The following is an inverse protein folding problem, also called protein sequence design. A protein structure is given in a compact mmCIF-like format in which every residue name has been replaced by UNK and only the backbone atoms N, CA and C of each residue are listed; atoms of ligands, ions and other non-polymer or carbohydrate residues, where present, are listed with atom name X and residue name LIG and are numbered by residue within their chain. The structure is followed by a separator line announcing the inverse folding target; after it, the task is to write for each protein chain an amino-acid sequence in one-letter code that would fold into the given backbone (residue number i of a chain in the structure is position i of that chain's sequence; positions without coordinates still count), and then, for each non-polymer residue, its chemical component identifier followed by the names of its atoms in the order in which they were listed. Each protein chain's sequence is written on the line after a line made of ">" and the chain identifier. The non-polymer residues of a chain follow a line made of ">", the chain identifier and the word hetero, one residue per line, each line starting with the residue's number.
data_IF_056405802236
#
_entry.id   IF_056405802236
#
_cell.length_a   1.000
_cell.length_b   1.000
_cell.length_c   1.000
_cell.angle_alpha   90.00
_cell.angle_beta   90.00
_cell.angle_gamma   90.00
#
_symmetry.space_group_name_H-M   'P 1'
#
loop_
_entity.id
_entity.type
_entity.pdbx_description
1 polymer ?
#
# COMPACT_ATOMS: atom_id res chain seq x y z
N UNK A 1 6.37 -0.94 -14.28
CA UNK A 1 7.23 -0.43 -14.86
C UNK A 1 8.88 -1.42 -15.27
N UNK A 2 9.82 -1.02 -16.11
CA UNK A 2 10.99 -2.24 -16.04
C UNK A 2 11.85 -1.46 -15.09
N UNK A 3 11.65 -2.35 -13.73
CA UNK A 3 13.11 -1.29 -12.63
C UNK A 3 14.53 -1.83 -13.79
N UNK A 4 15.43 -1.65 -12.68
CA UNK A 4 16.30 -2.58 -13.28
C UNK A 4 16.70 -3.94 -12.89
N UNK A 5 16.92 -4.47 -14.22
CA UNK A 5 16.84 -5.91 -14.05
C UNK A 5 17.40 -6.43 -12.81
N UNK A 6 16.48 -7.32 -12.28
CA UNK A 6 17.30 -8.08 -11.03
C UNK A 6 18.68 -8.52 -11.68
N UNK A 7 19.57 -8.41 -10.64
CA UNK A 7 20.88 -9.11 -11.40
C UNK A 7 21.20 -10.74 -10.98
N UNK A 8 20.89 -10.95 -9.80
CA UNK A 8 20.82 -12.10 -8.97
C UNK A 8 19.21 -12.42 -8.51
N UNK A 9 19.19 -12.93 -8.48
CA UNK A 9 17.62 -14.06 -7.90
C UNK A 9 18.72 -15.47 -6.03
N UNK A 10 18.12 -15.52 -5.22
CA UNK A 10 17.94 -16.04 -4.43
C UNK A 10 16.77 -17.29 -4.78
N UNK A 11 17.56 -18.58 -3.97
CA UNK A 11 16.60 -19.66 -3.66
C UNK A 11 17.20 -20.95 -2.84
N UNK A 12 16.46 -21.60 -1.98
CA UNK A 12 16.75 -22.95 -1.09
C UNK A 12 16.82 -24.06 -2.57
N UNK A 13 17.97 -24.55 -1.94
CA UNK A 13 18.23 -26.06 -2.93
C UNK A 13 18.28 -27.21 -1.47
N UNK A 14 17.00 -27.61 -1.65
CA UNK A 14 17.08 -28.74 -1.06
C UNK A 14 17.94 -30.03 -1.19
N UNK A 15 18.59 -30.49 -2.41
CA UNK A 15 19.51 -30.86 -2.22
C UNK A 15 20.99 -30.73 -1.50
N UNK A 16 21.18 -29.81 -2.30
CA UNK A 16 22.51 -29.05 -1.84
C UNK A 16 22.26 -28.67 -0.02
N UNK A 17 21.58 -28.84 0.43
CA UNK A 17 20.39 -27.90 1.69
C UNK A 17 21.02 -26.83 2.05
N UNK A 18 21.38 -25.88 0.59
CA UNK A 18 21.85 -24.65 0.79
C UNK A 18 20.87 -23.45 -0.14
N UNK A 19 21.65 -22.57 0.73
CA UNK A 19 20.76 -20.78 -0.34
C UNK A 19 21.52 -20.62 -1.43
N UNK A 20 21.11 -20.37 -2.04
CA UNK A 20 22.11 -20.71 -3.87
C UNK A 20 21.65 -18.95 -4.22
N UNK A 21 22.15 -18.50 -4.91
CA UNK A 21 22.28 -17.19 -5.40
C UNK A 21 22.88 -17.53 -6.59
N UNK A 22 21.99 -16.99 -7.67
CA UNK A 22 22.42 -17.30 -9.17
C UNK A 22 22.22 -15.96 -9.79
N UNK A 23 23.20 -15.30 -10.84
CA UNK A 23 22.74 -14.35 -11.88
C UNK A 23 22.03 -14.69 -12.50
N UNK A 24 20.98 -13.34 -12.80
CA UNK A 24 19.89 -13.64 -13.93
C UNK A 24 20.42 -12.93 -15.35
N UNK A 25 21.42 -12.59 -15.16
CA UNK A 25 21.31 -11.86 -16.22
C UNK A 25 23.10 -11.87 -16.06
N UNK A 26 23.91 -11.81 -17.22
CA UNK A 26 25.26 -11.09 -17.39
C UNK A 26 25.53 -10.12 -16.73
N UNK A 27 26.49 -10.29 -15.89
CA UNK A 27 27.14 -9.46 -14.89
C UNK A 27 28.23 -8.71 -15.10
N UNK A 28 29.19 -7.44 -15.25
CA UNK A 28 30.10 -7.31 -15.27
C UNK A 28 31.06 -6.90 -14.19
N UNK A 29 32.33 -6.58 -14.72
CA UNK A 29 33.39 -6.93 -13.07
C UNK A 29 33.05 -5.48 -12.74
N UNK A 30 32.78 -5.24 -11.67
CA UNK A 30 32.61 -3.65 -10.83
C UNK A 30 30.95 -3.40 -10.73
N UNK A 31 30.09 -4.02 -11.39
CA UNK A 31 28.57 -4.30 -11.27
C UNK A 31 28.31 -4.55 -9.82
N UNK A 32 27.56 -3.37 -9.61
CA UNK A 32 26.60 -4.02 -8.36
C UNK A 32 25.29 -5.20 -8.34
N UNK A 33 25.67 -5.51 -7.54
CA UNK A 33 24.30 -7.00 -7.60
C UNK A 33 23.33 -6.84 -6.74
N UNK A 34 22.49 -6.82 -7.94
CA UNK A 34 21.19 -6.46 -6.91
C UNK A 34 20.37 -7.41 -7.27
N UNK A 35 19.82 -7.69 -5.64
CA UNK A 35 18.40 -8.93 -5.66
C UNK A 35 17.28 -7.90 -5.61
N UNK A 36 16.40 -8.79 -5.03
CA UNK A 36 15.10 -8.26 -4.70
C UNK A 36 14.00 -9.12 -2.79
N UNK A 37 13.79 -8.06 -2.47
CA UNK A 37 13.05 -8.29 -1.31
C UNK A 37 11.56 -8.92 -1.64
N UNK A 38 11.31 -9.30 -2.81
CA UNK A 38 9.82 -9.35 -2.95
C UNK A 38 9.30 -8.08 -3.30
N UNK A 39 7.95 -8.35 -3.70
CA UNK A 39 7.11 -7.51 -3.87
C UNK A 39 6.45 -6.61 -2.63
N UNK A 40 7.04 -5.58 -2.05
CA UNK A 40 7.18 -4.79 -1.04
C UNK A 40 7.14 -3.56 -0.98
N UNK A 41 5.88 -2.97 -0.45
CA UNK A 41 5.37 -1.75 -0.41
C UNK A 41 6.51 -0.71 0.36
N UNK A 42 6.03 -0.19 0.38
CA UNK A 42 7.27 1.07 1.30
C UNK A 42 6.86 1.43 2.72
N UNK A 43 5.92 0.92 3.21
CA UNK A 43 5.56 0.88 4.29
C UNK A 43 6.41 0.03 5.09
N UNK A 44 6.29 -1.76 4.59
CA UNK A 44 7.08 -3.14 4.78
C UNK A 44 8.72 -3.07 4.76
N UNK A 45 9.34 -2.02 3.62
CA UNK A 45 10.43 -2.07 3.25
C UNK A 45 10.98 -0.85 4.27
N UNK A 46 10.62 -0.16 4.51
CA UNK A 46 10.80 1.05 5.71
C UNK A 46 11.04 0.43 7.42
N UNK A 47 10.01 -0.03 7.56
CA UNK A 47 10.31 -0.77 9.05
C UNK A 47 10.76 -1.31 8.74
N UNK A 48 11.17 -2.58 8.16
CA UNK A 48 12.15 -3.62 8.16
C UNK A 48 13.57 -3.28 7.29
N UNK A 49 13.78 -2.63 6.87
CA UNK A 49 15.23 -2.69 6.32
C UNK A 49 15.40 -1.21 6.35
N UNK A 50 15.16 -0.04 6.76
CA UNK A 50 15.09 1.50 6.86
C UNK A 50 15.30 2.17 5.19
N UNK A 51 14.88 2.02 4.66
CA UNK A 51 14.49 2.70 2.65
C UNK A 51 13.54 2.62 2.50
N UNK A 52 13.48 3.16 1.76
CA UNK A 52 11.98 3.13 0.39
C UNK A 52 12.50 3.21 -1.43
N UNK A 53 11.55 2.56 -2.40
CA UNK A 53 11.59 2.32 -3.08
C UNK A 53 11.06 4.17 -3.40
N UNK A 54 11.52 4.63 -4.92
CA UNK A 54 10.94 5.78 -5.69
C UNK A 54 9.31 5.23 -5.74
N UNK A 55 8.89 6.94 -6.15
CA UNK A 55 7.04 6.70 -5.94
C UNK A 55 6.85 5.45 -6.87
N UNK A 56 7.58 6.36 -8.26
CA UNK A 56 7.44 5.15 -9.10
C UNK A 56 7.65 3.64 -9.39
N UNK A 57 8.39 3.47 -8.75
CA UNK A 57 9.21 1.70 -8.23
C UNK A 57 8.30 0.85 -7.26
N UNK A 58 7.39 1.88 -6.79
CA UNK A 58 6.83 0.90 -5.45
C UNK A 58 5.84 -0.21 -6.01
N UNK A 59 5.98 -1.59 -5.94
CA UNK A 59 4.92 -2.24 -6.75
C UNK A 59 3.55 -2.83 -5.83
N UNK A 60 3.59 -2.39 -4.77
CA UNK A 60 2.09 -2.30 -4.19
C UNK A 60 2.10 -1.14 -2.62
N UNK A 61 1.16 -1.09 -2.00
CA UNK A 61 0.14 -0.32 -1.38
C UNK A 61 -0.15 -1.70 0.12
N UNK A 62 0.36 -0.76 1.23
CA UNK A 62 0.28 -1.47 2.67
C UNK A 62 -0.29 -0.48 3.56
N UNK A 63 -0.67 -1.02 4.69
CA UNK A 63 -1.63 -0.09 5.16
C UNK A 63 -1.78 -1.02 6.62
N UNK A 64 -1.20 -0.49 8.33
CA UNK A 64 -1.44 -1.47 9.58
C UNK A 64 -2.45 -0.54 9.98
N UNK A 65 -3.87 -1.27 10.06
CA UNK A 65 -4.84 -0.51 10.87
C UNK A 65 -4.45 -0.02 12.84
N UNK A 66 -4.26 1.05 12.76
CA UNK A 66 -4.25 1.33 14.11
C UNK A 66 -5.25 1.47 14.77
N UNK A 67 -5.48 0.13 15.71
CA UNK A 67 -6.99 0.24 16.82
C UNK A 67 -7.51 1.74 17.02
N UNK A 68 -6.48 2.18 17.49
CA UNK A 68 -7.53 3.81 17.87
C UNK A 68 -8.09 4.44 17.17
N UNK A 69 -7.42 4.47 15.54
CA UNK A 69 -7.99 4.85 14.48
C UNK A 69 -9.68 4.23 14.48
N UNK A 70 -9.12 3.32 14.07
CA UNK A 70 -10.48 1.82 13.63
C UNK A 70 -11.47 1.86 14.69
N UNK A 71 -11.21 2.67 15.88
CA UNK A 71 -11.75 2.13 16.92
C UNK A 71 -13.43 2.33 17.31
N UNK A 72 -13.95 3.20 16.60
CA UNK A 72 -15.17 4.16 15.80
C UNK A 72 -15.92 2.99 15.16
N UNK A 73 -15.40 2.60 14.08
CA UNK A 73 -15.65 1.45 13.07
C UNK A 73 -15.68 0.57 13.81
N UNK A 74 -14.82 -0.29 14.88
CA UNK A 74 -15.02 -1.74 15.68
C UNK A 74 -16.75 -1.40 16.61
N UNK A 75 -16.50 -0.47 17.16
CA UNK A 75 -17.64 -0.09 17.82
C UNK A 75 -18.97 -0.30 17.73
N UNK A 76 -18.98 0.19 16.19
CA UNK A 76 -19.96 0.55 15.37
C UNK A 76 -20.51 -0.86 14.71
N UNK A 77 -19.92 -1.83 13.87
CA UNK A 77 -19.82 -2.94 13.58
C UNK A 77 -19.70 -4.21 14.19
N UNK A 78 -18.66 -3.94 15.53
CA UNK A 78 -18.61 -5.27 16.12
C UNK A 78 -18.76 -4.91 17.65
N UNK A 79 -19.62 -4.38 18.18
CA UNK A 79 -19.77 -4.01 19.79
C UNK A 79 -19.31 -5.24 20.56
N UNK A 80 -18.58 -4.82 21.40
CA UNK A 80 -17.92 -5.89 22.84
C UNK A 80 -16.98 -6.72 21.71
N UNK A 81 -16.32 -6.96 21.38
CA UNK A 81 -15.55 -7.98 19.95
C UNK A 81 -14.53 -7.05 20.14
N UNK A 82 -13.29 -7.77 20.96
CA UNK A 82 -11.90 -7.12 20.49
C UNK A 82 -11.52 -8.00 19.73
N UNK A 83 -10.82 -7.48 18.27
CA UNK A 83 -10.23 -7.82 17.15
C UNK A 83 -8.65 -7.77 17.92
N UNK A 84 -8.17 -8.81 17.93
CA UNK A 84 -6.85 -9.09 18.50
C UNK A 84 -5.89 -9.22 17.48
N UNK A 85 -6.42 -9.31 16.38
CA UNK A 85 -5.17 -9.97 15.19
C UNK A 85 -4.76 -8.05 14.63
N UNK A 86 -3.78 -7.78 14.69
CA UNK A 86 -3.68 -6.58 13.51
C UNK A 86 -3.94 -6.78 11.93
N UNK A 87 -4.84 -5.81 11.89
CA UNK A 87 -5.49 -6.10 10.48
C UNK A 87 -4.22 -5.12 9.71
N UNK A 88 -3.68 -6.18 8.29
CA UNK A 88 -2.59 -5.38 7.74
C UNK A 88 -3.88 -5.26 6.20
N UNK A 89 -4.05 -4.18 5.36
CA UNK A 89 -4.54 -3.85 4.38
C UNK A 89 -3.28 -3.68 3.06
N UNK A 90 -3.51 -4.87 1.78
CA UNK A 90 -2.33 -4.62 0.97
C UNK A 90 -3.21 -4.54 -0.53
N UNK A 91 -3.12 -3.41 -1.17
CA UNK A 91 -3.21 -3.43 -2.27
C UNK A 91 -3.73 -3.80 -3.17
N UNK A 92 -2.72 -5.26 -3.17
CA UNK A 92 -2.55 -6.64 -4.49
C UNK A 92 -3.35 -7.50 -3.65
N UNK A 93 -3.15 -7.79 -2.68
CA UNK A 93 -3.81 -8.99 -1.90
C UNK A 93 -4.94 -8.55 -0.52
N UNK A 94 -5.75 -9.38 -0.28
CA UNK A 94 -6.23 -9.96 1.02
C UNK A 94 -6.00 -10.66 1.50
N UNK A 95 -4.99 -10.13 2.81
CA UNK A 95 -4.68 -10.02 4.07
C UNK A 95 -5.48 -11.79 4.90
N UNK A 96 -4.78 -12.42 5.39
CA UNK A 96 -5.78 -13.75 6.55
C UNK A 96 -6.82 -12.96 7.29
N UNK A 97 -5.86 -11.40 8.02
CA UNK A 97 -6.43 -10.98 8.92
C UNK A 97 -7.68 -10.35 8.46
N UNK A 98 -7.53 -9.63 7.79
CA UNK A 98 -8.66 -8.74 6.69
C UNK A 98 -9.70 -9.74 6.05
N UNK A 99 -9.46 -10.68 5.67
CA UNK A 99 -10.61 -12.25 5.44
C UNK A 99 -11.32 -12.31 6.48
N UNK A 100 -10.83 -12.64 7.91
CA UNK A 100 -11.16 -13.17 9.29
C UNK A 100 -12.07 -12.02 9.94
N UNK A 101 -11.60 -11.24 9.47
CA UNK A 101 -11.88 -9.36 10.13
C UNK A 101 -13.67 -9.34 9.41
N UNK A 102 -13.78 -9.42 8.12
CA UNK A 102 -14.67 -9.09 7.34
C UNK A 102 -15.68 -10.22 7.31
N UNK A 103 -15.79 -11.54 7.90
CA UNK A 103 -16.24 -13.10 7.64
C UNK A 103 -16.76 -12.62 9.23
N UNK A 104 -16.21 -12.34 10.24
CA UNK A 104 -16.36 -12.00 11.88
C UNK A 104 -17.72 -10.82 12.00
N UNK A 105 -17.78 -9.65 10.72
CA UNK A 105 -18.68 -9.12 10.42
C UNK A 105 -19.84 -9.39 9.99
N UNK A 106 -19.76 -9.96 8.96
CA UNK A 106 -20.90 -10.88 8.58
C UNK A 106 -21.46 -11.91 9.38
N UNK A 107 -20.77 -13.16 9.83
CA UNK A 107 -21.20 -13.43 10.79
C UNK A 107 -21.96 -13.09 11.83
N UNK A 108 -21.85 -11.78 12.24
CA UNK A 108 -22.39 -10.73 12.90
C UNK A 108 -23.76 -10.26 12.26
N UNK A 109 -23.96 -10.69 11.60
CA UNK A 109 -25.30 -9.90 10.47
C UNK A 109 -24.97 -8.70 10.03
N UNK A 110 -23.73 -8.00 9.91
CA UNK A 110 -23.71 -6.30 9.36
C UNK A 110 -23.23 -6.72 8.10
N UNK A 111 -22.97 -5.27 7.17
CA UNK A 111 -22.53 -5.60 6.30
C UNK A 111 -20.56 -5.32 6.14
N UNK A 112 -20.02 -6.30 5.95
CA UNK A 112 -18.79 -6.09 5.72
C UNK A 112 -17.70 -5.36 5.08
N UNK A 113 -18.54 -4.85 3.91
CA UNK A 113 -18.07 -3.61 2.88
C UNK A 113 -18.19 -1.92 3.95
N UNK A 114 -19.32 -1.69 4.06
CA UNK A 114 -19.51 -0.72 5.26
C UNK A 114 -18.71 -0.72 5.94
N UNK A 115 -18.32 -2.17 6.52
CA UNK A 115 -17.56 -1.54 8.03
C UNK A 115 -15.85 -1.70 7.41
N UNK A 116 -15.18 -2.25 6.09
CA UNK A 116 -14.29 -1.87 5.19
C UNK A 116 -13.99 0.05 5.33
N UNK A 117 -15.54 0.27 4.18
CA UNK A 117 -15.46 1.79 4.60
C UNK A 117 -14.94 2.57 5.11
N UNK A 118 -15.91 2.00 6.59
CA UNK A 118 -15.41 2.65 8.00
C UNK A 118 -14.35 2.74 8.04
N UNK A 119 -13.60 1.82 8.42
CA UNK A 119 -12.26 1.81 8.71
C UNK A 119 -11.27 2.50 7.57
N UNK A 120 -11.33 2.43 7.04
CA UNK A 120 -10.57 3.31 5.39
C UNK A 120 -11.23 5.10 6.28
N UNK A 121 -12.13 5.39 6.14
CA UNK A 121 -12.64 6.52 6.35
C UNK A 121 -11.60 7.13 7.40
N UNK A 122 -11.91 6.47 8.75
CA UNK A 122 -11.28 6.80 9.63
C UNK A 122 -9.90 6.85 9.76
N UNK A 123 -9.21 5.76 8.75
CA UNK A 123 -7.52 5.56 9.09
C UNK A 123 -7.10 6.73 8.20
N UNK A 124 -7.79 7.34 6.77
CA UNK A 124 -7.30 7.95 6.14
C UNK A 124 -7.44 9.55 6.79
N UNK A 125 -8.55 9.77 7.58
CA UNK A 125 -8.67 11.52 8.28
C UNK A 125 -7.12 12.08 8.76
N UNK A 126 -6.28 11.40 9.34
CA UNK A 126 -4.88 11.97 10.01
C UNK A 126 -4.04 12.22 8.49
N UNK A 127 -4.36 11.43 7.58
CA UNK A 127 -3.31 12.06 6.60
C UNK A 127 -3.90 13.37 5.70
N UNK A 128 -5.47 13.40 5.70
CA UNK A 128 -6.36 14.36 5.50
C UNK A 128 -5.79 15.56 5.71
N UNK A 129 -5.06 15.51 7.05
CA UNK A 129 -5.21 16.66 8.27
C UNK A 129 -3.36 17.11 8.03
N UNK A 130 -2.78 16.39 7.46
CA UNK A 130 -1.40 16.60 7.66
C UNK A 130 -0.89 17.69 6.68
N UNK A 131 -0.39 18.78 7.06
CA UNK A 131 0.02 20.17 6.77
C UNK A 131 1.05 19.91 5.49
N UNK A 132 1.96 18.47 6.09
CA UNK A 132 3.30 18.17 5.43
C UNK A 132 2.87 17.11 3.67
N UNK A 133 1.29 16.78 4.00
CA UNK A 133 1.05 16.00 3.06
C UNK A 133 0.29 16.54 1.71
N UNK A 134 -0.43 17.86 2.44
CA UNK A 134 -1.19 18.74 1.49
C UNK A 134 -0.41 18.91 -0.18
N UNK A 135 0.46 19.13 -0.23
CA UNK A 135 1.39 19.47 -1.39
C UNK A 135 1.11 17.63 -1.99
N UNK A 136 1.72 16.83 -1.98
CA UNK A 136 0.93 15.34 -2.37
C UNK A 136 0.00 14.70 -2.41
N UNK A 137 -1.05 15.30 -1.65
CA UNK A 137 -2.10 15.28 -1.67
C UNK A 137 -2.98 15.72 -3.18
N UNK A 138 -2.49 17.39 -2.97
CA UNK A 138 -3.04 18.14 -4.35
C UNK A 138 -2.35 17.42 -5.43
N UNK A 139 -1.47 17.77 -5.82
CA UNK A 139 -0.26 16.39 -6.34
C UNK A 139 -1.27 15.12 -7.20
N UNK A 140 -1.65 14.52 -6.32
CA UNK A 140 -2.45 13.37 -6.78
C UNK A 140 -3.66 13.46 -6.93
N UNK A 141 -4.37 14.47 -7.04
CA UNK A 141 -5.59 15.39 -7.13
C UNK A 141 -5.51 15.66 -8.30
N UNK A 142 -4.89 16.48 -9.12
CA UNK A 142 -4.07 17.39 -10.10
C UNK A 142 -4.06 15.40 -11.00
N UNK A 143 -3.16 14.44 -10.83
CA UNK A 143 -2.86 13.36 -11.41
C UNK A 143 -4.23 12.54 -12.21
N UNK A 144 -5.08 12.84 -10.83
CA UNK A 144 -6.28 12.03 -11.29
C UNK A 144 -7.27 13.01 -12.18
N UNK A 145 -7.41 13.93 -12.04
CA UNK A 145 -8.16 14.55 -13.20
C UNK A 145 -7.77 14.02 -14.38
N UNK A 146 -6.92 13.88 -14.53
CA UNK A 146 -6.04 13.51 -15.79
C UNK A 146 -6.40 12.07 -16.20
N UNK A 147 -6.16 11.30 -15.13
CA UNK A 147 -6.42 9.83 -15.24
C UNK A 147 -6.65 9.45 -13.92
N UNK A 148 -8.33 9.00 -14.02
CA UNK A 148 -8.53 8.87 -12.96
C UNK A 148 -7.98 7.54 -12.09
N UNK A 149 -7.23 6.62 -12.78
CA UNK A 149 -6.96 5.32 -12.54
C UNK A 149 -5.00 5.89 -12.11
N UNK A 150 -4.39 6.76 -12.29
CA UNK A 150 -3.14 7.21 -11.72
C UNK A 150 -3.18 7.12 -9.93
N UNK A 151 -1.52 6.71 -9.97
CA UNK A 151 -1.29 6.98 -8.19
C UNK A 151 0.26 7.91 -8.27
N UNK A 152 0.08 8.81 -9.22
CA UNK A 152 1.58 9.18 -9.82
C UNK A 152 1.60 10.41 -9.06
N UNK A 153 1.52 10.78 -8.26
CA UNK A 153 1.31 11.90 -7.02
C UNK A 153 3.01 12.68 -7.15
N UNK A 154 4.07 12.55 -7.56
CA UNK A 154 5.06 12.91 -7.60
C UNK A 154 4.58 13.62 -9.54
N UNK A 155 4.48 13.49 -9.96
CA UNK A 155 4.47 13.90 -11.32
C UNK A 155 3.81 14.86 -11.51
N UNK A 156 3.31 15.52 -10.47
CA UNK A 156 2.26 16.30 -10.70
C UNK A 156 3.14 17.57 -9.34
N UNK A 157 4.06 17.24 -8.90
CA UNK A 157 4.49 18.16 -7.99
C UNK A 157 4.96 19.54 -8.57
N UNK A 158 4.85 20.51 -8.08
CA UNK A 158 5.97 21.48 -8.53
C UNK A 158 6.80 21.48 -8.30
N UNK A 159 7.76 22.96 -8.75
CA UNK A 159 9.81 22.57 -8.75
C UNK A 159 9.47 22.83 -7.09
N UNK A 160 9.26 23.65 -6.45
CA UNK A 160 9.20 24.04 -4.87
C UNK A 160 8.97 22.93 -4.10
N UNK A 161 8.14 21.69 -4.11
CA UNK A 161 7.71 20.48 -4.09
C UNK A 161 8.50 19.62 -4.06
N UNK A 162 9.36 18.74 -5.56
CA UNK A 162 10.05 18.59 -6.18
C UNK A 162 10.72 17.34 -4.73
N UNK A 163 11.28 18.03 -3.76
CA UNK A 163 12.15 17.43 -3.04
C UNK A 163 11.10 16.73 -1.64
N UNK A 164 9.95 16.59 -2.09
CA UNK A 164 9.21 15.44 -1.05
C UNK A 164 8.53 13.95 -1.68
N UNK A 165 8.88 14.17 -3.09
CA UNK A 165 9.35 12.82 -3.75
C UNK A 165 10.50 12.04 -3.48
N UNK A 166 11.45 12.99 -2.60
CA UNK A 166 12.90 12.04 -2.27
C UNK A 166 12.68 12.09 -0.98
N UNK A 167 11.53 12.66 -0.32
CA UNK A 167 11.80 12.56 1.43
C UNK A 167 10.65 11.16 1.84
N UNK A 168 11.33 9.98 2.48
CA UNK A 168 11.02 9.03 2.93
C UNK A 168 10.02 8.75 3.74
N UNK A 169 9.73 10.24 4.30
CA UNK A 169 8.92 10.05 5.39
C UNK A 169 7.30 10.35 4.80
N UNK A 170 6.96 11.06 3.96
CA UNK A 170 6.31 11.54 2.58
C UNK A 170 5.92 10.21 2.06
N UNK A 171 6.92 9.38 1.35
CA UNK A 171 6.66 7.92 0.35
C UNK A 171 6.29 7.40 1.49
N UNK A 172 6.43 6.64 2.52
CA UNK A 172 5.82 6.05 3.67
C UNK A 172 4.44 6.13 3.87
N UNK A 173 4.21 7.63 4.30
CA UNK A 173 2.38 8.19 4.28
C UNK A 173 1.83 8.32 3.01
N UNK A 174 2.40 8.49 2.24
CA UNK A 174 1.72 8.44 0.80
C UNK A 174 1.29 6.94 0.15
N UNK A 175 2.04 6.18 0.88
CA UNK A 175 1.95 4.63 0.61
C UNK A 175 0.67 4.66 1.27
N UNK A 176 0.57 4.61 2.32
CA UNK A 176 -0.51 4.20 3.77
C UNK A 176 -1.99 4.96 2.71
N UNK A 177 -1.85 5.98 2.38
CA UNK A 177 -3.09 6.60 2.03
C UNK A 177 -3.51 6.18 0.57
N UNK A 178 -2.47 5.39 0.04
CA UNK A 178 -2.87 4.95 -2.01
C UNK A 178 -3.74 3.69 -1.14
N UNK A 179 -2.78 3.24 -0.58
CA UNK A 179 -3.71 1.70 -0.07
C UNK A 179 -5.06 1.98 0.39
N UNK A 180 -5.18 3.00 1.27
CA UNK A 180 -6.84 2.80 1.87
C UNK A 180 -7.47 3.64 1.21
N UNK A 181 -7.10 4.31 0.08
CA UNK A 181 -8.22 5.25 -1.33
C UNK A 181 -8.36 3.66 -2.45
N UNK A 182 -7.38 3.12 -2.50
CA UNK A 182 -7.43 1.39 -3.20
C UNK A 182 -8.51 0.79 -2.81
N UNK A 183 -8.60 0.30 -1.57
CA UNK A 183 -9.66 -0.07 -0.70
C UNK A 183 -11.03 0.53 -1.09
N UNK A 184 -10.89 1.80 -0.55
CA UNK A 184 -12.28 2.74 -1.10
C UNK A 184 -12.98 2.37 -2.14
N UNK A 185 -12.14 2.32 -3.40
CA UNK A 185 -12.34 2.13 -4.45
C UNK A 185 -12.85 0.81 -5.08
N UNK A 186 -12.32 -0.15 -4.61
CA UNK A 186 -12.49 -1.46 -4.50
C UNK A 186 -13.99 -1.80 -4.48
N UNK A 187 -14.18 -0.95 -3.10
CA UNK A 187 -15.55 -1.49 -2.75
C UNK A 187 -16.42 -0.91 -3.51
N UNK A 188 -16.66 0.61 -3.88
CA UNK A 188 -17.30 1.46 -4.74
C UNK A 188 -17.51 0.55 -6.17
N UNK A 189 -16.27 0.07 -6.23
CA UNK A 189 -16.50 -0.84 -7.89
C UNK A 189 -17.11 -2.21 -7.61
N UNK A 190 -16.75 -2.83 -6.26
CA UNK A 190 -17.88 -3.65 -5.91
C UNK A 190 -19.09 -3.85 -6.29
N UNK A 191 -19.48 -2.66 -5.48
CA UNK A 191 -20.51 -2.32 -5.51
C UNK A 191 -21.51 -1.33 -6.75
N UNK A 192 -21.03 -1.63 -7.84
CA UNK A 192 -21.11 -0.40 -9.37
C UNK A 192 -21.15 1.09 -8.92
N UNK A 193 -20.32 1.18 -8.44
CA UNK A 193 -20.73 2.65 -8.46
C UNK A 193 -19.15 3.37 -8.28
N UNK A 194 -18.72 2.48 -9.16
CA UNK A 194 -17.04 2.79 -9.80
C UNK A 194 -16.64 1.95 -10.80
N UNK A 195 -16.38 2.13 -12.18
CA UNK A 195 -15.55 1.69 -13.25
C UNK A 195 -14.20 1.25 -12.50
N UNK A 196 -14.35 -0.28 -12.75
CA UNK A 196 -12.51 -0.72 -12.61
C UNK A 196 -11.48 0.18 -13.21
N UNK A 197 -11.88 0.59 -14.62
CA UNK A 197 -10.68 1.59 -15.08
C UNK A 197 -10.49 2.18 -14.66
N UNK A 198 -11.46 2.71 -13.05
CA UNK A 198 -11.12 4.34 -12.27
C UNK A 198 -10.67 4.01 -11.35
N UNK A 199 -10.18 2.73 -10.86
CA UNK A 199 -9.98 2.45 -9.84
C UNK A 199 -8.17 2.49 -10.01
N UNK A 200 -7.71 2.53 -9.19
CA UNK A 200 -5.89 3.29 -8.78
C UNK A 200 -5.57 1.82 -9.21
N UNK A 201 -4.29 1.89 -9.81
CA UNK A 201 -3.60 1.25 -10.66
C UNK A 201 -2.20 0.85 -9.82
N UNK A 202 -2.12 -0.37 -9.02
CA UNK A 202 -1.06 -0.72 -8.56
C UNK A 202 0.19 -1.17 -9.84
#
# INVERSE_FOLDING_TARGET
>A
ANGPSRGVAWRWDADAQAMVVTATRRILAGEELLCAYGPRSNLLLYRTYGFTHPPDAEPSWSYIVRTPLASPAYQEFLPGQELTAQLLLDSNNLEASLCEALNTVTRAGRDAGEFLAAVCRCCKQPYESDERLRPALGALSRARTADAATAAWWSELSETDGPLASDEGVRVKMCEYLCLLAHEEALACAAGRLERAQCLRG
#
